data_IF_320987154781
#
_entry.id   IF_320987154781
#
_cell.length_a   1.000
_cell.length_b   1.000
_cell.length_c   1.000
_cell.angle_alpha   90.00
_cell.angle_beta   90.00
_cell.angle_gamma   90.00
#
_symmetry.space_group_name_H-M   'P 1'
#
loop_
_entity.id
_entity.type
_entity.pdbx_description
1 polymer ?
#
# COMPACT_ATOMS: atom_id res chain seq x y z
N UNK A 1 2.90 -10.93 11.43
CA UNK A 1 3.83 -10.87 9.95
C UNK A 1 3.02 -11.97 9.21
N UNK A 2 2.46 -11.60 7.76
CA UNK A 2 1.62 -11.89 6.42
C UNK A 2 2.21 -13.74 6.76
N UNK A 3 1.71 -14.72 6.09
CA UNK A 3 1.55 -15.71 5.82
C UNK A 3 1.79 -16.15 4.52
N UNK A 4 2.76 -16.08 3.85
CA UNK A 4 2.65 -16.49 2.25
C UNK A 4 2.62 -17.63 2.08
N UNK A 5 2.41 -18.32 2.51
CA UNK A 5 2.13 -19.86 2.10
C UNK A 5 0.55 -20.12 2.27
N UNK A 6 0.04 -19.57 3.28
CA UNK A 6 -1.54 -19.74 3.35
C UNK A 6 -2.19 -19.08 2.16
N UNK A 7 -3.20 -19.77 1.56
CA UNK A 7 -4.15 -19.51 1.07
C UNK A 7 -4.18 -18.21 0.46
N UNK A 8 -4.31 -17.33 1.37
CA UNK A 8 -4.86 -15.90 1.61
C UNK A 8 -3.54 -15.04 0.80
N UNK A 9 -2.76 -15.44 1.47
CA UNK A 9 -0.91 -15.10 1.10
C UNK A 9 -0.55 -15.00 -0.51
N UNK A 10 -0.81 -16.44 -0.35
CA UNK A 10 -0.88 -17.05 -2.27
C UNK A 10 -1.31 -15.91 -3.15
N UNK A 11 -2.96 -16.24 -3.13
CA UNK A 11 -3.72 -15.09 -3.76
C UNK A 11 -3.53 -13.77 -4.00
N UNK A 12 -2.99 -13.09 -2.87
CA UNK A 12 -2.23 -11.83 -2.34
C UNK A 12 -0.84 -11.52 -3.02
N UNK A 13 -0.32 -12.58 -3.18
CA UNK A 13 0.90 -12.41 -4.23
C UNK A 13 0.50 -12.34 -5.31
N UNK A 14 -0.35 -13.13 -5.99
CA UNK A 14 -0.81 -13.16 -7.57
C UNK A 14 -0.89 -12.02 -7.93
N UNK A 15 -1.98 -11.21 -7.13
CA UNK A 15 -2.81 -9.83 -7.14
C UNK A 15 -1.76 -9.00 -7.27
N UNK A 16 -0.66 -8.98 -6.80
CA UNK A 16 0.68 -7.71 -6.75
C UNK A 16 1.11 -8.13 -7.44
N UNK A 17 1.36 -9.30 -8.12
CA UNK A 17 1.84 -9.30 -9.52
C UNK A 17 1.11 -8.93 -10.63
N UNK A 18 0.08 -8.71 -10.43
CA UNK A 18 -1.03 -8.36 -11.83
C UNK A 18 -1.27 -6.96 -11.42
N UNK A 19 -1.57 -6.40 -9.91
CA UNK A 19 -2.11 -5.30 -10.28
C UNK A 19 -1.46 -4.28 -10.83
N UNK A 20 -2.01 -3.10 -10.99
CA UNK A 20 -1.13 -1.46 -11.40
C UNK A 20 -1.30 -0.72 -10.12
N UNK A 21 -2.85 -1.07 -9.24
CA UNK A 21 -3.19 -0.34 -8.59
C UNK A 21 -3.67 -0.76 -7.39
N UNK A 22 -3.01 -0.38 -6.12
CA UNK A 22 -3.68 -0.67 -4.89
C UNK A 22 -4.39 0.21 -4.29
N UNK A 23 -5.34 -0.12 -3.36
CA UNK A 23 -5.99 1.24 -1.87
C UNK A 23 -4.74 1.35 -0.81
N UNK A 24 -4.29 2.78 -0.64
CA UNK A 24 -3.82 2.84 0.45
C UNK A 24 -4.46 3.92 1.71
N UNK A 25 -5.05 2.95 2.59
CA UNK A 25 -5.51 3.73 3.55
C UNK A 25 -4.45 4.27 4.54
N UNK A 26 -4.39 5.24 5.13
CA UNK A 26 -3.41 6.13 5.98
C UNK A 26 -4.26 7.09 6.97
N UNK A 27 -4.06 7.12 8.27
CA UNK A 27 -5.01 7.78 9.30
C UNK A 27 -4.64 9.23 9.64
N UNK A 28 -5.31 10.46 9.67
CA UNK A 28 -5.26 11.72 9.64
C UNK A 28 -4.71 11.86 11.05
N UNK A 29 -4.58 13.00 11.34
CA UNK A 29 -4.28 13.79 12.83
C UNK A 29 -5.58 13.43 13.57
N UNK A 30 -6.77 13.66 12.87
CA UNK A 30 -8.28 13.24 13.73
C UNK A 30 -8.30 12.06 13.85
N UNK A 31 -7.65 10.99 13.64
CA UNK A 31 -8.23 9.26 13.75
C UNK A 31 -8.68 8.83 12.48
N UNK A 32 -9.10 9.69 11.47
CA UNK A 32 -9.64 9.73 10.59
C UNK A 32 -9.05 8.96 9.24
N UNK A 33 -10.28 7.18 8.63
CA UNK A 33 -9.00 6.65 7.93
C UNK A 33 -9.38 7.27 6.31
N UNK A 34 -8.18 7.61 5.25
CA UNK A 34 -8.37 8.31 4.25
C UNK A 34 -7.72 7.38 3.00
N UNK A 35 -8.70 6.15 2.65
CA UNK A 35 -8.35 5.47 1.14
C UNK A 35 -7.97 6.17 -0.04
N UNK A 36 -6.88 5.84 -0.59
CA UNK A 36 -6.52 6.52 -1.94
C UNK A 36 -6.51 5.40 -3.08
N UNK A 37 -6.59 5.24 -4.12
CA UNK A 37 -5.78 4.65 -5.23
C UNK A 37 -4.11 5.24 -5.45
N UNK A 38 -3.07 4.13 -5.27
CA UNK A 38 -2.19 4.35 -5.48
C UNK A 38 -1.81 3.60 -6.61
N UNK A 39 -0.39 3.74 -7.48
CA UNK A 39 0.29 3.25 -7.79
C UNK A 39 1.72 2.75 -7.94
N UNK A 40 2.22 1.39 -7.42
CA UNK A 40 3.24 1.05 -6.89
C UNK A 40 4.04 -0.06 -7.97
N UNK A 41 5.69 0.12 -7.14
CA UNK A 41 6.41 -0.69 -7.99
C UNK A 41 6.77 -2.31 -7.00
N UNK A 42 6.30 -3.13 -7.07
CA UNK A 42 6.74 -4.50 -6.50
C UNK A 42 7.92 -4.86 -5.99
N UNK A 43 9.10 -4.70 -5.66
CA UNK A 43 10.82 -5.06 -5.62
C UNK A 43 10.99 -5.93 -3.48
N UNK A 44 11.75 -6.81 -3.90
CA UNK A 44 12.24 -7.33 -2.50
C UNK A 44 11.03 -7.18 -1.31
N UNK A 45 10.22 -7.48 -1.98
CA UNK A 45 9.39 -7.70 -0.33
C UNK A 45 7.92 -6.78 -0.29
N UNK A 46 8.92 -5.32 -0.81
CA UNK A 46 8.26 -4.22 -0.59
C UNK A 46 7.30 -3.39 -1.24
N UNK A 47 6.52 -2.65 -1.21
CA UNK A 47 5.93 -1.51 -1.49
C UNK A 47 6.91 -0.31 -1.85
N UNK A 48 7.17 0.08 -3.23
CA UNK A 48 7.51 1.32 -3.45
C UNK A 48 6.18 2.10 -4.18
N UNK A 49 6.55 3.56 -3.65
CA UNK A 49 5.34 4.55 -3.57
C UNK A 49 5.62 5.87 -4.13
N UNK A 50 5.76 6.13 -5.10
CA UNK A 50 5.95 7.77 -4.99
C UNK A 50 4.84 8.42 -4.57
N UNK A 51 5.33 9.67 -4.69
CA UNK A 51 4.30 11.10 -3.96
C UNK A 51 5.07 12.33 -4.61
N UNK A 52 4.23 13.35 -4.59
CA UNK A 52 5.07 14.67 -4.77
C UNK A 52 5.48 14.86 -3.52
N UNK A 53 6.02 15.82 -3.07
CA UNK A 53 6.41 16.51 -1.58
C UNK A 53 5.71 17.20 -1.01
N UNK A 54 5.00 16.87 -0.11
CA UNK A 54 3.82 17.54 0.88
C UNK A 54 2.46 17.12 0.95
N UNK A 55 2.52 16.43 0.11
CA UNK A 55 1.25 15.36 0.24
C UNK A 55 0.85 14.71 1.47
N UNK A 56 -0.58 15.34 1.74
CA UNK A 56 -0.74 14.58 2.97
C UNK A 56 -1.14 13.62 3.27
N UNK A 57 -1.33 12.67 1.99
CA UNK A 57 -0.61 11.01 2.82
C UNK A 57 0.72 11.27 3.57
N UNK A 58 1.82 11.62 3.24
CA UNK A 58 3.27 11.46 3.68
C UNK A 58 3.18 12.74 5.56
N UNK A 59 2.03 13.49 5.53
CA UNK A 59 2.35 13.79 6.89
C UNK A 59 1.32 12.93 7.55
N UNK A 60 0.41 12.14 7.09
CA UNK A 60 0.12 10.80 7.79
C UNK A 60 0.89 9.75 8.23
N UNK A 61 1.88 9.56 7.48
CA UNK A 61 2.68 8.23 7.51
C UNK A 61 4.08 8.71 8.10
N UNK A 62 4.48 10.08 8.41
CA UNK A 62 5.53 10.55 8.98
C UNK A 62 5.48 11.37 10.52
#
# INVERSE_FOLDING_TARGET
>A
MIDWDSEVGRRALQRIEREEVIWLTTVSSRGVPQPRPVWFVWEAGSFLIYSTPRAWKLKHIA
#
